data_IF_815187382421
#
_entry.id   IF_815187382421
#
_cell.length_a   1.000
_cell.length_b   1.000
_cell.length_c   1.000
_cell.angle_alpha   90.00
_cell.angle_beta   90.00
_cell.angle_gamma   90.00
#
_symmetry.space_group_name_H-M   'P 1'
#
loop_
_entity.id
_entity.type
_entity.pdbx_description
1 polymer ?
#
# COMPACT_ATOMS: atom_id res chain seq x y z
N UNK A 1 28.63 5.52 3.51
CA UNK A 1 27.39 4.39 3.29
C UNK A 1 27.62 4.87 1.56
N UNK A 2 27.21 3.08 1.42
CA UNK A 2 27.18 2.48 -0.03
C UNK A 2 26.08 3.17 -1.15
N UNK A 3 26.37 3.94 -2.14
CA UNK A 3 26.04 4.10 -2.94
C UNK A 3 24.03 3.47 -3.05
N UNK A 4 23.83 2.26 -2.64
CA UNK A 4 22.42 1.61 -2.93
C UNK A 4 22.06 2.24 -1.36
N UNK A 5 22.57 2.26 -0.43
CA UNK A 5 21.97 2.97 1.08
C UNK A 5 22.09 4.67 0.78
N UNK A 6 22.60 5.18 -0.01
CA UNK A 6 22.39 6.87 -0.42
C UNK A 6 20.94 6.32 -1.02
N UNK A 7 20.52 5.99 -1.80
CA UNK A 7 19.57 5.44 -3.21
C UNK A 7 18.25 5.28 -2.45
N UNK A 8 18.38 4.40 -1.70
CA UNK A 8 17.30 4.01 -0.45
C UNK A 8 16.52 5.63 0.82
N UNK A 9 17.63 5.84 0.80
CA UNK A 9 17.64 6.84 2.08
C UNK A 9 17.13 8.23 1.17
N UNK A 10 17.59 8.17 0.08
CA UNK A 10 16.89 9.82 -1.11
C UNK A 10 15.44 9.29 -1.35
N UNK A 11 15.08 7.62 -1.58
CA UNK A 11 13.92 7.51 -2.08
C UNK A 11 13.09 7.17 -0.89
N UNK A 12 13.66 6.75 0.59
CA UNK A 12 12.35 7.05 1.34
C UNK A 12 12.08 8.74 1.34
N UNK A 13 12.70 9.76 1.67
CA UNK A 13 12.60 10.84 1.73
C UNK A 13 11.67 11.78 0.64
N UNK A 14 11.68 11.01 -0.32
CA UNK A 14 10.71 11.71 -1.46
C UNK A 14 9.52 10.85 -1.02
N UNK A 15 9.49 9.72 -1.10
CA UNK A 15 7.96 9.37 -0.51
C UNK A 15 7.68 10.03 0.78
N UNK A 16 8.35 10.01 2.02
CA UNK A 16 7.70 11.57 3.09
C UNK A 16 7.34 12.53 2.64
N UNK A 17 8.08 13.29 1.34
CA UNK A 17 7.34 14.58 1.04
C UNK A 17 6.50 14.50 0.19
N UNK A 18 5.86 13.10 -0.14
CA UNK A 18 4.71 12.46 -1.04
C UNK A 18 3.83 12.61 -0.31
N UNK A 19 4.04 11.79 0.14
CA UNK A 19 3.23 11.15 1.70
C UNK A 19 1.64 11.92 1.42
N UNK A 20 1.38 13.11 2.07
CA UNK A 20 0.19 13.81 2.28
C UNK A 20 -0.73 14.04 1.16
N UNK A 21 -0.05 14.03 -0.34
CA UNK A 21 -0.44 14.26 -1.37
C UNK A 21 -1.34 13.05 -2.01
N UNK A 22 -0.11 12.53 -1.63
CA UNK A 22 -0.54 10.58 -2.28
C UNK A 22 -1.83 10.13 -1.23
N UNK A 23 -1.67 10.31 0.39
CA UNK A 23 -2.92 10.14 0.97
C UNK A 23 -4.10 10.82 0.10
N UNK A 24 -4.06 11.84 0.44
CA UNK A 24 -5.43 13.18 -0.20
C UNK A 24 -5.67 12.04 -1.46
N UNK A 25 -5.04 12.09 -2.89
CA UNK A 25 -5.53 11.53 -3.69
C UNK A 25 -6.45 9.99 -3.40
N UNK A 26 -5.33 9.35 -2.84
CA UNK A 26 -6.14 8.04 -2.57
C UNK A 26 -7.29 7.56 -1.83
N UNK A 27 -7.70 8.25 -1.24
CA UNK A 27 -8.65 8.19 -0.46
C UNK A 27 -9.80 9.58 -0.63
N UNK A 28 -9.81 10.44 -1.59
CA UNK A 28 -10.43 11.27 -2.37
C UNK A 28 -10.76 10.97 -3.66
N UNK A 29 -10.29 9.57 -3.97
CA UNK A 29 -10.84 8.70 -5.78
C UNK A 29 -10.47 9.58 -6.87
N UNK A 30 -9.40 10.12 -7.28
CA UNK A 30 -9.27 10.68 -8.05
C UNK A 30 -8.13 10.03 -9.09
N UNK A 31 -7.48 8.69 -8.36
CA UNK A 31 -6.74 8.29 -8.95
C UNK A 31 -7.61 7.13 -9.98
N UNK A 32 -8.16 7.58 -11.35
CA UNK A 32 -8.90 6.53 -12.14
C UNK A 32 -7.65 5.37 -12.57
N UNK A 33 -6.53 5.15 -12.45
CA UNK A 33 -5.80 4.18 -13.12
C UNK A 33 -5.75 2.82 -11.46
N UNK A 34 -6.17 3.22 -10.63
CA UNK A 34 -6.72 2.67 -9.72
C UNK A 34 -7.97 1.93 -9.54
N UNK A 35 -8.85 2.68 -9.65
CA UNK A 35 -10.29 2.44 -9.35
C UNK A 35 -10.78 1.54 -10.52
N UNK A 36 -10.59 2.43 -11.58
CA UNK A 36 -10.82 1.16 -12.84
C UNK A 36 -9.90 0.32 -13.63
N UNK A 37 -8.82 0.00 -13.14
CA UNK A 37 -7.84 -0.94 -13.89
C UNK A 37 -7.31 -1.78 -12.69
N UNK A 38 -6.50 -1.49 -11.92
CA UNK A 38 -5.90 -2.05 -10.95
C UNK A 38 -6.33 -3.05 -9.81
N UNK A 39 -7.34 -2.29 -9.11
CA UNK A 39 -7.94 -2.77 -7.82
C UNK A 39 -8.78 -3.56 -8.10
N UNK A 40 -9.38 -4.37 -9.26
CA UNK A 40 -10.04 -5.51 -9.01
C UNK A 40 -9.23 -6.41 -9.34
N UNK A 41 -8.47 -6.56 -10.76
CA UNK A 41 -7.41 -7.60 -10.81
C UNK A 41 -6.66 -8.44 -9.43
N UNK A 42 -6.14 -6.89 -8.66
CA UNK A 42 -5.38 -7.28 -7.56
C UNK A 42 -6.04 -8.58 -6.30
N UNK A 43 -7.74 -7.65 -6.61
CA UNK A 43 -8.21 -8.51 -5.28
C UNK A 43 -8.72 -9.54 -6.09
N UNK A 44 -8.84 -10.21 -6.91
CA UNK A 44 -9.20 -11.18 -8.06
C UNK A 44 -7.87 -12.11 -7.93
N UNK A 45 -6.87 -11.96 -8.26
CA UNK A 45 -5.70 -12.48 -7.93
C UNK A 45 -5.09 -13.13 -6.37
N UNK A 46 -5.48 -12.48 -5.52
CA UNK A 46 -5.48 -12.62 -4.23
C UNK A 46 -5.83 -14.14 -3.57
N UNK A 47 -7.50 -13.96 -3.86
CA UNK A 47 -8.30 -15.41 -3.68
C UNK A 47 -9.25 -15.43 -2.46
N UNK A 48 -9.38 -16.31 -1.93
CA UNK A 48 -9.90 -16.18 -0.59
C UNK A 48 -8.88 -15.83 0.66
N UNK A 49 -9.57 -15.37 1.17
CA UNK A 49 -8.60 -14.38 2.48
C UNK A 49 -8.72 -14.60 3.87
N UNK A 50 -9.93 -15.18 4.56
CA UNK A 50 -10.73 -15.10 5.19
C UNK A 50 -9.75 -16.57 6.32
N UNK A 51 -9.39 -16.01 7.82
CA UNK A 51 -8.45 -16.36 8.51
C UNK A 51 -7.04 -16.57 8.38
N UNK A 52 -6.79 -15.92 7.13
CA UNK A 52 -5.52 -15.76 6.62
C UNK A 52 -4.44 -15.20 7.57
N UNK A 53 -3.28 -15.27 7.78
CA UNK A 53 -2.48 -13.96 8.10
C UNK A 53 -1.44 -13.57 6.95
N UNK A 54 -1.66 -12.16 6.67
CA UNK A 54 -1.16 -11.17 5.92
C UNK A 54 -0.44 -10.65 5.82
N UNK A 55 0.78 -10.16 5.23
CA UNK A 55 1.83 -9.16 5.39
C UNK A 55 1.75 -8.09 3.72
N UNK A 56 1.10 -7.19 4.53
CA UNK A 56 1.45 -5.78 3.56
C UNK A 56 2.38 -5.12 3.65
N UNK A 57 3.57 -5.65 2.78
CA UNK A 57 5.21 -4.31 2.45
C UNK A 57 4.51 -3.10 1.68
N UNK A 58 4.77 -1.95 2.38
CA UNK A 58 4.28 -1.11 1.16
C UNK A 58 3.19 -0.47 1.68
N UNK A 59 2.43 -0.49 2.93
CA UNK A 59 1.05 -0.59 2.45
C UNK A 59 0.70 0.68 2.71
N UNK A 60 1.29 1.99 2.16
CA UNK A 60 1.41 3.03 2.88
C UNK A 60 -0.10 3.53 3.75
N UNK A 61 -0.79 4.46 3.06
CA UNK A 61 -1.85 4.61 3.83
C UNK A 61 -2.40 3.59 4.62
N UNK A 62 -2.84 2.31 4.36
CA UNK A 62 -3.16 0.82 4.45
C UNK A 62 -4.95 0.76 3.86
N UNK A 63 -5.31 1.73 2.83
CA UNK A 63 -6.02 1.30 1.85
C UNK A 63 -6.50 -0.22 1.61
N UNK A 64 -5.35 -0.65 1.07
CA UNK A 64 -5.18 -2.42 0.73
C UNK A 64 -6.31 -3.26 2.19
N UNK A 65 -5.13 -3.14 3.22
CA UNK A 65 -5.16 -3.69 4.08
C UNK A 65 -6.33 -3.32 4.39
N UNK A 66 -7.18 -2.05 4.60
CA UNK A 66 -8.50 -2.53 4.43
C UNK A 66 -9.53 -3.04 3.98
N UNK A 67 -9.42 -3.41 3.07
CA UNK A 67 -9.88 -3.83 2.12
C UNK A 67 -9.71 -5.50 2.24
N UNK A 68 -8.91 -5.55 2.56
CA UNK A 68 -8.24 -7.15 3.28
C UNK A 68 -9.23 -7.16 4.37
N UNK A 69 -8.94 -6.50 5.23
CA UNK A 69 -9.67 -7.12 6.66
C UNK A 69 -11.05 -7.18 6.48
N UNK A 70 -11.57 -6.33 5.82
CA UNK A 70 -13.05 -6.62 5.56
C UNK A 70 -13.31 -7.80 5.23
N UNK A 71 -12.60 -8.37 4.49
CA UNK A 71 -12.86 -9.79 3.70
C UNK A 71 -12.08 -11.14 4.79
N UNK A 72 -11.83 -10.49 6.32
CA UNK A 72 -11.80 -11.70 7.41
C UNK A 72 -10.41 -12.32 7.58
N UNK A 73 -9.70 -11.30 6.56
CA UNK A 73 -7.95 -11.51 6.87
C UNK A 73 -7.46 -11.18 8.20
N UNK A 74 -6.51 -11.83 8.46
CA UNK A 74 -5.75 -11.40 10.01
C UNK A 74 -4.39 -10.50 9.41
N UNK A 75 -4.24 -9.84 9.94
CA UNK A 75 -3.17 -8.85 9.21
C UNK A 75 -1.99 -7.94 9.91
N UNK A 76 -0.93 -8.19 8.95
CA UNK A 76 0.35 -7.48 10.05
C UNK A 76 1.34 -6.34 8.59
N UNK A 77 1.13 -5.05 9.23
CA UNK A 77 1.74 -4.24 8.77
C UNK A 77 2.98 -3.58 8.82
N UNK A 78 3.91 -3.90 8.18
CA UNK A 78 4.71 -3.20 8.04
C UNK A 78 5.00 -2.22 6.77
N UNK A 79 4.65 -1.28 7.13
CA UNK A 79 4.80 0.43 6.86
C UNK A 79 6.63 0.13 6.23
N UNK A 80 7.32 -0.06 5.17
CA UNK A 80 8.44 0.47 5.10
C UNK A 80 8.99 1.67 4.86
N UNK A 81 7.95 2.89 4.97
CA UNK A 81 8.91 3.86 4.44
C UNK A 81 7.53 5.41 4.93
N UNK A 82 6.87 4.90 5.62
CA UNK A 82 6.62 5.86 6.58
C UNK A 82 7.03 5.15 8.39
#
# INVERSE_FOLDING_TARGET
MSLTQKKKYLLKQEWLKLSSAWIKETREGRNSHRNGLLDQPMLEARGYVEGLRILDCGCGEGRFFRTLAQRGASLCIRSGYL
#
